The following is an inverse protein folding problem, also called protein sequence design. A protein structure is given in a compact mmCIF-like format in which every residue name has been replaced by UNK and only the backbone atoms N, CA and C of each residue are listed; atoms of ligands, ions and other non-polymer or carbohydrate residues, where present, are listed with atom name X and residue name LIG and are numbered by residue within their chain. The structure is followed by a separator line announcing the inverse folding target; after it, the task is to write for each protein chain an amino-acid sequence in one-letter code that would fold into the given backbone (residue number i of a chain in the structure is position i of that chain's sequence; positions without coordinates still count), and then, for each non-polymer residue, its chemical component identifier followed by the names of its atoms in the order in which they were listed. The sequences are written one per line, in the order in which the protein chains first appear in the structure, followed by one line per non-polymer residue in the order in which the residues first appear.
data_IF_254850771095
#
_entry.id   IF_254850771095
#
_cell.length_a   1.000
_cell.length_b   1.000
_cell.length_c   1.000
_cell.angle_alpha   90.00
_cell.angle_beta   90.00
_cell.angle_gamma   90.00
#
_symmetry.space_group_name_H-M   'P 1'
#
loop_
_entity.id
_entity.type
_entity.pdbx_description
1 polymer ?
#
# COMPACT_ATOMS: atom_id res chain seq x y z
N UNK A 1 -61.16 33.66 10.30
CA UNK A 1 -61.68 32.66 10.53
C UNK A 1 -61.72 31.28 11.20
N UNK A 2 -61.21 30.58 11.78
CA UNK A 2 -61.44 29.44 12.77
C UNK A 2 -61.87 29.30 14.50
N UNK A 3 -61.36 30.94 14.45
CA UNK A 3 -62.18 31.69 15.48
C UNK A 3 -63.54 31.82 15.80
N UNK A 4 -63.73 32.08 14.50
CA UNK A 4 -65.33 32.71 14.50
C UNK A 4 -66.19 31.47 14.46
N UNK A 5 -66.25 30.33 13.75
CA UNK A 5 -66.52 28.94 13.70
C UNK A 5 -66.42 28.22 14.94
N UNK A 6 -65.39 28.68 15.75
CA UNK A 6 -65.43 28.15 17.23
C UNK A 6 -66.50 28.61 18.38
N UNK A 7 -66.49 30.22 18.11
CA UNK A 7 -67.13 30.86 19.21
C UNK A 7 -68.82 30.26 18.51
N UNK A 8 -69.58 30.11 17.16
CA UNK A 8 -70.46 29.73 16.56
C UNK A 8 -71.16 28.01 17.32
N UNK A 9 -70.01 26.99 17.11
CA UNK A 9 -69.89 25.87 17.73
C UNK A 9 -69.97 26.04 18.93
N UNK A 10 -69.58 27.21 20.20
CA UNK A 10 -69.84 26.54 21.59
C UNK A 10 -70.67 27.28 21.66
N UNK A 11 -71.48 28.46 21.05
CA UNK A 11 -72.80 28.94 21.54
C UNK A 11 -73.86 27.75 20.87
N UNK A 12 -73.24 27.47 19.65
CA UNK A 12 -74.56 26.96 19.40
C UNK A 12 -74.63 25.13 20.55
N UNK A 13 -73.50 24.51 21.23
CA UNK A 13 -73.33 23.35 22.07
C UNK A 13 -74.06 24.56 23.55
N UNK A 14 -73.64 25.46 23.82
CA UNK A 14 -74.42 26.03 24.85
C UNK A 14 -76.16 25.81 24.86
N UNK A 15 -76.22 27.15 23.53
CA UNK A 15 -77.94 26.74 23.48
C UNK A 15 -78.48 25.20 23.48
N UNK A 16 -77.58 24.36 22.30
CA UNK A 16 -78.33 23.16 22.64
C UNK A 16 -78.48 22.26 24.51
N UNK A 17 -77.48 22.35 25.25
CA UNK A 17 -77.09 22.73 26.41
C UNK A 17 -78.34 23.13 27.32
N UNK A 18 -78.26 24.19 27.08
CA UNK A 18 -79.33 24.61 27.79
C UNK A 18 -81.20 24.89 26.97
N UNK A 19 -81.31 24.41 26.09
CA UNK A 19 -82.67 24.18 25.82
C UNK A 19 -83.52 23.77 26.55
N UNK A 20 -83.18 22.21 27.32
CA UNK A 20 -84.48 21.92 28.48
C UNK A 20 -84.41 22.67 29.83
N UNK A 21 -83.48 23.88 30.59
CA UNK A 21 -83.86 24.90 31.30
C UNK A 21 -84.40 26.46 30.40
N UNK A 22 -84.67 26.12 29.26
CA UNK A 22 -85.22 28.06 28.59
C UNK A 22 -86.64 27.09 28.64
N UNK A 23 -87.67 27.72 29.39
CA UNK A 23 -89.18 27.69 29.59
C UNK A 23 -90.06 27.79 28.58
N UNK A 24 -89.50 28.19 27.69
CA UNK A 24 -89.55 28.79 25.92
C UNK A 24 -90.13 27.73 25.38
N UNK A 25 -88.46 26.96 25.24
CA UNK A 25 -88.02 26.03 24.41
C UNK A 25 -88.60 24.51 24.83
N UNK A 26 -89.04 23.85 25.96
CA UNK A 26 -89.63 22.93 26.75
C UNK A 26 -90.51 23.06 28.05
N UNK A 27 -91.36 23.70 27.83
CA UNK A 27 -92.46 24.08 29.09
C UNK A 27 -92.99 23.07 29.67
N UNK A 28 -92.62 22.93 30.96
CA UNK A 28 -92.78 21.97 31.71
C UNK A 28 -94.07 21.35 32.26
N UNK A 29 -95.24 22.07 31.89
CA UNK A 29 -96.48 22.14 31.76
C UNK A 29 -97.18 21.73 30.90
N UNK A 30 -96.72 21.50 29.26
CA UNK A 30 -97.42 21.44 27.89
C UNK A 30 -97.51 20.05 27.49
N UNK A 31 -96.52 18.94 27.69
CA UNK A 31 -96.50 17.76 27.00
C UNK A 31 -96.88 17.03 28.51
N UNK A 32 -98.05 16.62 28.58
CA UNK A 32 -98.49 15.28 29.45
C UNK A 32 -99.05 14.01 28.56
N UNK A 33 -98.59 13.29 28.67
CA UNK A 33 -99.07 11.78 28.32
C UNK A 33 -100.16 11.28 29.40
N UNK A 34 -101.64 11.08 29.04
CA UNK A 34 -102.53 11.38 29.61
C UNK A 34 -103.41 9.77 29.50
N UNK A 35 -103.75 9.15 30.32
CA UNK A 35 -104.67 7.92 30.42
C UNK A 35 -105.93 8.44 30.13
N UNK A 36 -106.71 8.39 28.66
CA UNK A 36 -108.18 9.25 28.59
C UNK A 36 -108.71 7.96 28.34
N UNK A 37 -108.45 7.02 29.13
CA UNK A 37 -110.10 5.28 29.20
C UNK A 37 -110.86 5.88 30.09
N UNK A 38 -110.58 6.55 31.46
CA UNK A 38 -111.27 6.98 32.25
C UNK A 38 -111.90 8.43 32.54
N UNK A 39 -112.75 8.97 31.84
CA UNK A 39 -113.07 10.12 31.42
C UNK A 39 -113.43 11.08 33.04
N UNK A 40 -113.24 10.26 33.72
CA UNK A 40 -113.55 11.27 35.05
C UNK A 40 -112.27 11.72 36.14
N UNK A 41 -111.23 10.54 36.11
CA UNK A 41 -109.84 10.70 36.69
C UNK A 41 -108.65 10.16 35.66
N UNK A 42 -108.20 10.75 35.23
CA UNK A 42 -107.23 10.81 33.94
C UNK A 42 -105.68 10.47 34.73
N UNK A 43 -105.22 9.64 34.75
CA UNK A 43 -104.11 9.38 35.45
C UNK A 43 -102.77 9.76 34.14
N UNK A 44 -102.00 10.80 34.66
CA UNK A 44 -100.62 11.15 33.92
C UNK A 44 -99.88 9.78 33.81
N UNK A 45 -99.67 9.45 32.76
CA UNK A 45 -98.74 8.65 32.60
C UNK A 45 -96.93 8.96 32.29
N UNK A 46 -96.73 10.09 31.50
CA UNK A 46 -95.28 10.61 31.92
C UNK A 46 -95.51 11.89 31.20
N UNK A 47 -94.89 13.15 32.00
CA UNK A 47 -94.23 14.43 31.81
C UNK A 47 -93.01 14.47 30.72
N UNK A 48 -93.07 15.65 29.81
CA UNK A 48 -92.15 15.27 28.59
C UNK A 48 -90.76 15.81 29.25
N UNK A 49 -90.51 16.55 30.19
CA UNK A 49 -89.42 17.50 31.23
C UNK A 49 -88.69 16.09 31.02
N UNK A 50 -89.92 15.08 32.32
CA UNK A 50 -88.81 14.05 32.52
C UNK A 50 -87.86 12.90 31.64
N UNK A 51 -88.61 13.18 30.49
CA UNK A 51 -88.04 11.85 29.50
C UNK A 51 -86.75 12.80 28.98
N UNK A 52 -86.94 14.29 28.55
CA UNK A 52 -86.13 15.25 27.59
C UNK A 52 -84.84 15.25 28.82
N UNK A 53 -84.79 15.25 29.99
CA UNK A 53 -83.91 14.96 30.80
C UNK A 53 -82.80 13.47 30.73
N UNK A 54 -83.45 12.85 31.07
CA UNK A 54 -83.26 11.66 30.66
C UNK A 54 -81.87 11.51 29.16
N UNK A 55 -82.74 12.11 28.11
CA UNK A 55 -81.98 11.99 26.97
C UNK A 55 -80.34 12.99 26.87
N UNK A 56 -81.32 14.19 27.51
CA UNK A 56 -79.99 15.05 27.92
C UNK A 56 -79.05 14.16 28.62
N UNK A 57 -78.86 14.02 29.89
CA UNK A 57 -78.04 12.76 30.17
C UNK A 57 -76.78 12.31 29.79
N UNK A 58 -78.35 11.26 28.53
CA UNK A 58 -77.57 9.90 28.06
C UNK A 58 -76.73 10.81 26.86
N UNK A 59 -76.78 11.87 26.32
CA UNK A 59 -76.06 12.87 25.08
C UNK A 59 -74.62 13.27 26.03
N UNK A 60 -74.75 13.79 27.27
CA UNK A 60 -73.86 14.16 27.93
C UNK A 60 -72.88 12.87 28.12
N UNK A 61 -73.80 11.90 28.72
CA UNK A 61 -72.50 10.60 28.80
C UNK A 61 -71.84 9.77 27.61
N UNK A 62 -72.53 10.58 26.41
CA UNK A 62 -72.13 10.01 25.06
C UNK A 62 -71.06 11.03 25.07
N UNK A 63 -71.01 12.14 24.89
CA UNK A 63 -70.39 13.08 24.35
C UNK A 63 -68.85 12.68 25.18
N UNK A 64 -69.16 13.08 26.68
CA UNK A 64 -68.03 12.75 27.49
C UNK A 64 -67.09 11.27 27.71
N UNK A 65 -67.96 10.33 27.51
CA UNK A 65 -67.38 8.78 26.84
C UNK A 65 -66.81 9.11 25.61
N UNK A 66 -66.79 9.92 24.36
CA UNK A 66 -66.46 9.84 23.44
C UNK A 66 -65.34 10.87 23.64
N UNK A 67 -65.04 11.52 24.48
CA UNK A 67 -63.82 12.72 24.88
C UNK A 67 -62.45 12.43 25.25
N UNK A 68 -63.19 10.94 26.38
CA UNK A 68 -62.11 9.99 26.99
C UNK A 68 -61.85 9.14 26.07
N UNK A 69 -62.70 8.71 24.82
CA UNK A 69 -61.94 7.66 23.85
C UNK A 69 -60.85 8.28 23.39
N UNK A 70 -61.27 9.48 22.82
CA UNK A 70 -59.88 10.65 21.79
C UNK A 70 -59.19 10.65 22.57
N UNK A 71 -59.29 11.25 23.80
CA UNK A 71 -58.08 11.68 24.60
C UNK A 71 -57.09 10.42 24.71
N UNK A 72 -57.48 9.27 25.31
CA UNK A 72 -56.69 7.84 25.19
C UNK A 72 -56.29 7.07 24.26
N UNK A 73 -56.92 7.63 23.09
CA UNK A 73 -56.21 6.97 22.01
C UNK A 73 -55.39 7.93 21.73
N UNK A 74 -55.25 8.80 21.62
CA UNK A 74 -54.07 10.02 21.20
C UNK A 74 -52.56 9.78 22.39
N UNK A 75 -52.82 9.67 23.51
CA UNK A 75 -51.88 9.30 24.59
C UNK A 75 -51.38 7.85 24.11
N UNK A 76 -51.85 6.79 24.21
CA UNK A 76 -51.41 5.41 23.36
C UNK A 76 -51.14 5.82 22.35
N UNK A 77 -50.81 6.36 21.05
CA UNK A 77 -50.40 6.82 19.89
C UNK A 77 -49.30 6.98 20.30
N UNK A 78 -49.14 8.28 21.09
CA UNK A 78 -48.10 8.80 21.59
C UNK A 78 -47.00 8.41 22.19
N UNK A 79 -47.32 7.53 22.46
CA UNK A 79 -46.86 6.52 23.67
C UNK A 79 -46.07 5.70 22.74
N UNK A 80 -46.35 4.91 21.54
CA UNK A 80 -45.74 4.21 20.62
C UNK A 80 -45.08 4.49 19.69
N UNK A 81 -45.52 6.09 19.28
CA UNK A 81 -44.89 6.73 18.35
C UNK A 81 -43.15 7.09 19.18
N UNK A 82 -43.11 7.59 20.41
CA UNK A 82 -41.77 7.58 20.99
C UNK A 82 -40.90 6.57 21.53
N UNK A 83 -41.78 5.32 21.59
CA UNK A 83 -40.70 3.99 21.43
C UNK A 83 -40.16 3.48 20.49
N UNK A 84 -41.40 3.62 19.28
CA UNK A 84 -40.93 3.53 18.01
C UNK A 84 -39.86 4.59 17.55
N UNK A 85 -39.66 6.08 17.83
CA UNK A 85 -38.39 6.94 17.30
C UNK A 85 -37.32 6.62 18.19
N UNK A 86 -37.66 5.85 19.60
CA UNK A 86 -36.44 5.93 20.40
C UNK A 86 -35.59 4.92 19.82
N UNK A 87 -36.61 3.62 19.37
CA UNK A 87 -35.40 2.57 18.95
C UNK A 87 -35.12 2.68 17.76
N UNK A 88 -35.56 3.80 16.69
CA UNK A 88 -35.21 3.62 15.48
C UNK A 88 -33.59 4.92 15.60
N UNK A 89 -33.89 5.81 16.33
CA UNK A 89 -32.98 6.28 17.17
C UNK A 89 -31.20 6.03 17.24
N UNK A 90 -31.99 4.68 18.23
CA UNK A 90 -30.52 3.69 18.78
C UNK A 90 -29.98 3.26 17.43
N UNK A 91 -30.44 2.55 16.75
CA UNK A 91 -30.20 1.80 15.81
C UNK A 91 -29.77 2.87 14.75
N UNK A 92 -29.98 3.87 14.33
CA UNK A 92 -29.33 5.15 13.23
C UNK A 92 -27.95 5.37 13.42
N UNK A 93 -28.03 5.65 15.38
CA UNK A 93 -26.60 6.11 15.92
C UNK A 93 -25.31 4.25 16.00
N UNK A 94 -26.28 3.73 15.99
CA UNK A 94 -25.22 2.37 16.02
C UNK A 94 -24.71 2.25 14.65
N UNK A 95 -25.83 2.61 13.32
CA UNK A 95 -25.18 2.03 12.19
C UNK A 95 -24.10 3.09 11.63
N UNK A 96 -24.67 4.80 12.58
CA UNK A 96 -23.63 5.56 12.20
C UNK A 96 -21.78 5.48 12.50
N UNK A 97 -22.13 5.30 13.78
CA UNK A 97 -21.05 4.74 14.74
C UNK A 97 -20.46 3.65 14.00
N UNK A 98 -20.90 1.95 13.60
CA UNK A 98 -20.21 1.53 12.48
C UNK A 98 -19.71 1.93 11.16
N UNK A 99 -20.53 2.79 10.36
CA UNK A 99 -19.97 3.52 9.38
C UNK A 99 -18.50 4.41 9.76
N UNK A 100 -18.50 4.59 10.83
CA UNK A 100 -17.22 5.79 11.50
C UNK A 100 -16.60 5.02 11.17
N UNK A 101 -16.55 3.57 12.03
CA UNK A 101 -15.56 2.59 12.65
C UNK A 101 -14.90 2.03 11.33
N UNK A 102 -16.26 1.55 10.42
CA UNK A 102 -15.52 1.23 9.01
C UNK A 102 -14.63 1.90 8.14
N UNK A 103 -15.29 3.19 8.14
CA UNK A 103 -14.24 4.83 7.53
C UNK A 103 -13.14 4.22 7.63
N UNK A 104 -12.56 4.57 9.73
CA UNK A 104 -11.23 4.78 10.08
C UNK A 104 -10.75 3.78 9.71
N UNK A 105 -11.04 2.19 9.86
CA UNK A 105 -10.36 0.93 9.55
C UNK A 105 -9.62 0.71 8.02
N UNK A 106 -10.95 1.61 7.35
CA UNK A 106 -10.14 1.82 6.18
C UNK A 106 -9.31 2.38 5.41
N UNK A 107 -9.37 4.06 6.17
CA UNK A 107 -8.09 4.80 5.95
C UNK A 107 -6.70 4.76 6.70
N UNK A 108 -6.81 3.74 7.83
CA UNK A 108 -5.49 2.99 8.56
C UNK A 108 -5.08 1.74 7.32
N UNK A 109 -5.87 0.98 6.74
CA UNK A 109 -5.86 0.13 6.21
C UNK A 109 -5.08 0.47 4.32
N UNK A 110 -5.75 1.66 4.10
CA UNK A 110 -5.09 2.52 2.84
C UNK A 110 -3.31 3.22 3.17
N UNK A 111 -3.25 4.02 4.47
CA UNK A 111 -1.91 4.39 5.15
C UNK A 111 -0.79 3.11 5.42
N UNK A 112 -0.99 1.61 5.76
CA UNK A 112 -0.62 0.98 5.63
C UNK A 112 -0.30 0.44 4.55
N UNK A 113 -1.05 0.47 3.49
CA UNK A 113 -0.79 -0.16 1.95
C UNK A 113 0.39 0.84 1.66
N UNK A 114 0.16 2.67 2.08
CA UNK A 114 1.24 3.06 0.83
C UNK A 114 2.04 3.08 1.14
N UNK A 115 2.33 2.81 2.98
CA UNK A 115 3.98 2.63 3.41
C UNK A 115 4.50 1.37 3.13
N UNK A 116 3.46 -0.03 2.96
CA UNK A 116 4.53 -1.09 2.44
C UNK A 116 4.69 -0.61 0.76
N UNK A 117 3.99 -0.49 0.46
CA UNK A 117 4.26 0.16 -1.19
C UNK A 117 5.68 0.95 -1.15
N UNK A 118 5.96 2.10 -0.34
CA UNK A 118 6.55 2.86 0.02
C UNK A 118 8.03 2.12 0.53
N UNK A 119 7.73 1.26 1.37
CA UNK A 119 8.96 0.62 1.81
C UNK A 119 9.28 -0.78 0.80
N UNK A 120 8.62 -1.09 -0.19
CA UNK A 120 9.03 -2.07 -1.56
C UNK A 120 9.78 -1.37 -2.36
N UNK A 121 8.90 0.10 -3.11
CA UNK A 121 9.83 0.41 -3.70
C UNK A 121 11.34 1.46 -3.13
N UNK A 122 11.64 1.73 -2.19
CA UNK A 122 12.77 2.08 -1.31
C UNK A 122 13.87 0.75 -1.35
N UNK A 123 13.48 -0.50 -0.50
CA UNK A 123 14.19 -1.61 -0.91
C UNK A 123 14.64 -2.19 -2.47
N UNK A 124 13.99 -2.38 -3.12
CA UNK A 124 13.94 -2.10 -4.74
C UNK A 124 15.25 -1.31 -5.26
N UNK A 125 14.99 0.30 -5.05
CA UNK A 125 16.02 1.05 -5.29
C UNK A 125 17.51 1.12 -4.50
N UNK A 126 17.15 0.57 -3.55
CA UNK A 126 18.87 -0.09 -2.49
C UNK A 126 18.97 -1.00 -3.37
N UNK A 127 18.17 -2.10 -3.75
CA UNK A 127 18.65 -3.34 -4.52
C UNK A 127 19.22 -3.00 -5.86
N UNK A 128 18.85 -2.11 -6.73
CA UNK A 128 19.18 -1.92 -8.16
C UNK A 128 20.28 -1.01 -7.88
N UNK A 129 20.55 0.07 -6.52
CA UNK A 129 22.18 0.70 -6.31
C UNK A 129 23.23 -0.25 -6.42
N UNK A 130 22.80 -1.31 -5.28
CA UNK A 130 23.93 -2.28 -5.08
C UNK A 130 24.31 -3.15 -6.88
N UNK A 131 23.16 -3.39 -7.30
CA UNK A 131 23.46 -3.80 -8.42
C UNK A 131 24.33 -3.50 -9.36
N UNK A 132 24.02 -1.97 -9.64
CA UNK A 132 24.55 -0.53 -10.28
C UNK A 132 26.41 -0.93 -9.62
N UNK A 133 26.39 -0.68 -8.38
CA UNK A 133 27.73 -0.40 -8.10
C UNK A 133 28.74 -2.04 -8.21
N UNK A 134 28.33 -3.04 -7.89
CA UNK A 134 28.61 -4.42 -8.18
C UNK A 134 28.55 -4.73 -10.02
N UNK A 135 27.99 -3.70 -10.67
CA UNK A 135 28.25 -4.04 -12.29
C UNK A 135 29.68 -2.79 -12.37
N UNK A 136 29.56 -2.09 -11.67
CA UNK A 136 30.60 -0.88 -12.21
C UNK A 136 32.29 -1.52 -11.30
N UNK A 137 32.33 -1.98 -10.29
CA UNK A 137 33.58 -2.74 -10.11
C UNK A 137 34.06 -3.58 -10.75
N UNK A 138 32.61 -4.60 -10.91
CA UNK A 138 33.09 -6.18 -11.76
C UNK A 138 33.76 -5.15 -13.02
N UNK A 139 32.85 -4.19 -14.14
CA UNK A 139 33.83 -4.03 -14.98
C UNK A 139 35.15 -3.44 -14.67
N UNK A 140 35.28 -2.55 -13.66
CA UNK A 140 36.52 -2.06 -13.51
C UNK A 140 37.65 -3.20 -13.34
N UNK A 141 37.64 -4.36 -12.35
CA UNK A 141 38.22 -5.46 -12.41
C UNK A 141 38.39 -5.89 -13.23
N UNK A 142 37.47 -6.01 -14.19
CA UNK A 142 37.79 -6.69 -15.62
C UNK A 142 38.74 -5.59 -16.46
N UNK A 143 38.59 -4.21 -16.44
CA UNK A 143 39.73 -3.67 -17.35
C UNK A 143 41.13 -3.70 -16.47
N UNK A 144 41.01 -3.52 -15.22
CA UNK A 144 42.39 -3.70 -14.68
C UNK A 144 43.00 -4.59 -14.83
N UNK A 145 42.57 -6.13 -14.91
CA UNK A 145 43.13 -7.58 -14.96
C UNK A 145 43.67 -7.16 -16.36
N UNK A 146 42.61 -6.97 -17.77
CA UNK A 146 43.15 -6.88 -19.28
C UNK A 146 44.07 -5.92 -19.03
N UNK A 147 44.27 -4.70 -18.61
CA UNK A 147 45.01 -3.68 -18.89
C UNK A 147 46.78 -4.60 -18.26
N UNK A 148 46.84 -5.49 -16.85
CA UNK A 148 47.70 -6.11 -16.41
C UNK A 148 47.71 -7.21 -17.15
N UNK A 149 47.36 -7.85 -17.82
CA UNK A 149 47.55 -8.64 -19.04
C UNK A 149 48.42 -8.45 -20.13
N UNK A 150 47.73 -7.62 -20.47
CA UNK A 150 47.94 -6.86 -21.99
C UNK A 150 49.67 -6.21 -21.50
N UNK A 151 50.15 -5.74 -20.52
CA UNK A 151 51.01 -5.15 -20.06
C UNK A 151 52.12 -6.57 -19.97
N UNK A 152 51.57 -7.58 -19.42
CA UNK A 152 52.09 -8.85 -19.00
C UNK A 152 53.14 -9.64 -20.34
N UNK A 153 51.62 -9.55 -21.81
CA UNK A 153 52.43 -9.78 -22.84
C UNK A 153 53.12 -9.19 -23.92
N UNK A 154 52.84 -7.80 -23.45
CA UNK A 154 54.31 -6.65 -24.01
C UNK A 154 55.55 -7.04 -23.64
N UNK A 155 55.71 -7.20 -21.89
CA UNK A 155 56.79 -7.39 -21.27
C UNK A 155 57.51 -8.98 -21.83
N UNK A 156 57.09 -9.80 -21.65
CA UNK A 156 56.70 -10.90 -22.52
C UNK A 156 57.56 -10.96 -23.62
N UNK A 157 56.98 -10.42 -24.61
CA UNK A 157 57.24 -10.15 -25.75
C UNK A 157 58.62 -9.37 -26.46
N UNK A 158 58.99 -8.33 -25.41
CA UNK A 158 60.03 -7.76 -24.93
C UNK A 158 61.15 -8.74 -24.97
N UNK A 159 61.12 -9.20 -23.91
CA UNK A 159 61.84 -10.34 -23.32
C UNK A 159 61.95 -11.58 -24.07
N UNK A 160 61.23 -12.13 -24.87
CA UNK A 160 61.60 -13.17 -25.73
C UNK A 160 62.33 -12.72 -27.12
N UNK A 161 61.69 -11.05 -27.50
CA UNK A 161 62.43 -10.69 -28.93
C UNK A 161 64.02 -10.43 -28.37
N UNK A 162 64.45 -9.78 -26.90
CA UNK A 162 65.83 -9.84 -26.41
C UNK A 162 66.37 -11.12 -26.57
N UNK A 163 65.82 -12.24 -26.32
CA UNK A 163 66.47 -13.53 -25.60
C UNK A 163 67.04 -13.99 -27.67
N UNK A 164 66.14 -13.52 -28.57
CA UNK A 164 65.94 -13.89 -29.89
C UNK A 164 67.28 -13.38 -30.40
N UNK A 165 67.50 -11.94 -30.10
CA UNK A 165 68.48 -11.14 -30.76
C UNK A 165 69.57 -11.49 -29.93
N UNK A 166 70.01 -11.66 -28.90
CA UNK A 166 71.00 -12.26 -27.85
C UNK A 166 71.30 -13.75 -28.55
N UNK A 167 70.60 -14.48 -28.85
CA UNK A 167 70.97 -15.94 -29.51
C UNK A 167 71.11 -16.04 -31.06
N UNK A 168 70.77 -14.72 -31.74
CA UNK A 168 71.34 -14.68 -32.52
C UNK A 168 72.60 -13.64 -33.33
N UNK A 169 72.88 -13.17 -32.03
CA UNK A 169 74.38 -12.60 -31.52
C UNK A 169 75.48 -13.46 -31.00
N UNK A 170 75.12 -14.84 -30.58
CA UNK A 170 75.73 -15.93 -30.31
C UNK A 170 76.46 -16.67 -31.40
N UNK A 171 74.86 -16.81 -31.82
CA UNK A 171 75.43 -17.61 -33.06
C UNK A 171 76.08 -17.31 -34.17
N UNK A 172 76.09 -15.94 -34.74
CA UNK A 172 76.62 -15.09 -35.28
C UNK A 172 78.43 -15.29 -35.12
N UNK A 173 78.43 -14.73 -33.51
CA UNK A 173 79.79 -15.06 -33.31
C UNK A 173 80.72 -16.56 -33.08
N UNK A 174 79.45 -17.54 -32.67
CA UNK A 174 79.98 -19.60 -32.67
C UNK A 174 80.51 -19.02 -34.64
N UNK A 175 79.42 -18.62 -35.54
CA UNK A 175 79.94 -18.82 -37.22
C UNK A 175 81.06 -18.15 -37.55
N UNK A 176 80.98 -17.01 -36.93
CA UNK A 176 82.39 -16.06 -37.04
C UNK A 176 84.04 -16.77 -36.41
N UNK A 177 83.77 -17.20 -35.20
CA UNK A 177 84.84 -17.99 -34.76
C UNK A 177 85.11 -19.18 -34.94
N UNK A 178 83.97 -19.76 -35.71
CA UNK A 178 83.96 -21.37 -36.73
C UNK A 178 85.34 -21.02 -38.03
N UNK A 179 84.27 -19.43 -38.60
CA UNK A 179 85.36 -19.59 -39.69
C UNK A 179 86.59 -18.64 -39.54
N UNK A 180 86.71 -18.58 -39.00
CA UNK A 180 88.22 -17.88 -38.52
C UNK A 180 89.19 -18.94 -37.85
N UNK A 181 88.73 -20.16 -37.17
CA UNK A 181 88.79 -21.34 -37.11
C UNK A 181 89.70 -22.09 -38.29
N UNK A 182 88.57 -22.49 -38.97
CA UNK A 182 89.15 -22.99 -40.29
C UNK A 182 89.88 -21.96 -41.21
N UNK A 183 89.53 -20.94 -41.62
CA UNK A 183 90.66 -19.87 -42.31
C UNK A 183 92.13 -20.30 -41.40
N UNK A 184 92.48 -20.34 -39.82
CA UNK A 184 93.45 -20.41 -39.45
C UNK A 184 93.88 -21.78 -39.63
N UNK A 185 93.06 -22.78 -39.50
CA UNK A 185 93.54 -24.33 -40.10
C UNK A 185 93.94 -24.80 -41.69
N UNK A 186 93.63 -23.80 -42.77
CA UNK A 186 93.42 -24.05 -43.76
C UNK A 186 95.26 -22.91 -44.24
N UNK A 187 95.36 -21.90 -43.51
CA UNK A 187 96.52 -20.44 -43.40
C UNK A 187 97.87 -21.71 -42.93
N UNK A 188 97.69 -22.42 -41.38
CA UNK A 188 98.88 -22.89 -41.11
C UNK A 188 99.77 -23.61 -41.81
N UNK A 189 99.08 -24.90 -42.54
CA UNK A 189 100.15 -25.22 -43.29
C UNK A 189 101.01 -24.52 -44.35
N UNK A 190 100.36 -23.76 -44.79
CA UNK A 190 100.67 -22.86 -46.54
C UNK A 190 101.96 -21.55 -45.35
N UNK A 191 101.79 -21.58 -44.47
CA UNK A 191 102.37 -20.39 -43.48
C UNK A 191 104.27 -20.33 -43.96
N UNK A 192 104.77 -21.54 -44.20
CA UNK A 192 105.64 -21.50 -43.60
C UNK A 192 106.19 -21.71 -42.27
N UNK A 193 105.73 -21.81 -41.45
CA UNK A 193 106.11 -21.97 -39.63
C UNK A 193 106.03 -23.42 -39.62
N UNK A 194 107.01 -23.45 -38.79
CA UNK A 194 107.57 -24.85 -38.49
C UNK A 194 108.04 -24.79 -36.84
N UNK A 195 107.85 -26.04 -36.27
CA UNK A 195 108.26 -26.16 -35.16
C UNK A 195 109.70 -26.65 -35.21
N UNK A 196 110.45 -25.87 -33.73
CA UNK A 196 112.08 -26.53 -33.77
C UNK A 196 112.35 -27.73 -34.49
N UNK A 197 111.19 -28.86 -34.26
CA UNK A 197 111.77 -30.40 -34.35
C UNK A 197 111.37 -30.58 -35.95
N UNK A 198 111.00 -29.36 -36.71
CA UNK A 198 110.82 -29.40 -38.27
C UNK A 198 109.06 -29.75 -38.71
N UNK A 199 108.48 -29.98 -37.68
CA UNK A 199 107.14 -30.27 -38.09
C UNK A 199 106.37 -29.14 -38.54
N UNK A 200 105.14 -29.24 -38.95
CA UNK A 200 104.07 -28.36 -39.39
C UNK A 200 103.41 -28.20 -38.35
N UNK A 201 103.03 -26.83 -37.79
CA UNK A 201 102.09 -26.98 -36.89
C UNK A 201 100.75 -27.00 -37.01
N UNK A 202 100.13 -27.78 -36.42
CA UNK A 202 98.15 -28.15 -36.89
C UNK A 202 97.81 -27.18 -35.58
N UNK A 203 96.38 -26.65 -36.09
CA UNK A 203 95.32 -25.61 -35.72
C UNK A 203 95.22 -26.49 -34.23
N UNK A 204 95.03 -27.79 -33.83
CA UNK A 204 95.05 -28.50 -32.49
C UNK A 204 95.98 -28.44 -31.40
N UNK A 205 97.20 -28.45 -32.11
CA UNK A 205 98.63 -28.31 -31.24
C UNK A 205 98.69 -26.88 -30.98
N UNK A 206 98.85 -25.75 -31.52
CA UNK A 206 98.75 -24.54 -30.95
C UNK A 206 97.27 -24.63 -30.43
N UNK A 207 96.13 -25.01 -30.49
CA UNK A 207 95.48 -25.35 -29.12
C UNK A 207 95.48 -25.65 -28.16
N UNK A 208 96.67 -26.59 -27.60
CA UNK A 208 96.59 -27.15 -26.38
C UNK A 208 98.23 -26.16 -25.97
N UNK A 209 98.76 -25.50 -27.06
CA UNK A 209 100.04 -24.81 -26.29
C UNK A 209 99.37 -23.64 -26.07
N UNK A 210 98.31 -22.88 -26.32
CA UNK A 210 97.59 -21.49 -25.67
C UNK A 210 96.93 -22.30 -24.81
N UNK A 211 96.28 -23.10 -24.09
CA UNK A 211 95.08 -23.54 -23.16
C UNK A 211 96.34 -24.39 -22.00
N UNK A 212 97.48 -24.52 -22.38
CA UNK A 212 98.83 -24.68 -20.97
C UNK A 212 99.49 -23.60 -20.96
N UNK A 213 99.25 -22.64 -21.66
CA UNK A 213 99.90 -21.65 -21.36
C UNK A 213 98.79 -20.76 -20.75
N UNK A 214 97.49 -20.56 -20.76
CA UNK A 214 96.60 -20.54 -20.45
C UNK A 214 96.17 -20.71 -18.72
N UNK A 215 96.18 -22.13 -18.94
CA UNK A 215 96.12 -22.45 -17.61
C UNK A 215 97.33 -22.26 -16.40
N UNK A 216 98.30 -22.26 -17.27
CA UNK A 216 99.98 -21.88 -16.39
C UNK A 216 99.98 -20.59 -15.83
N UNK A 217 98.92 -19.51 -16.28
CA UNK A 217 98.92 -18.10 -15.91
C UNK A 217 97.77 -17.67 -15.09
N UNK A 218 96.77 -18.65 -15.16
CA UNK A 218 95.45 -18.70 -14.61
C UNK A 218 95.69 -18.94 -12.90
N UNK A 219 97.00 -19.62 -12.18
CA UNK A 219 97.12 -19.66 -11.39
C UNK A 219 98.39 -18.59 -10.70
N UNK A 220 98.97 -17.54 -11.50
CA UNK A 220 99.63 -16.45 -11.01
C UNK A 220 98.85 -15.56 -10.71
N UNK A 221 97.75 -15.54 -10.30
CA UNK A 221 96.63 -14.42 -9.80
C UNK A 221 95.83 -14.88 -8.81
#
# INVERSE_FOLDING_TARGET
MMWAVLVVLLVGIGLVFGAPFLDFLAPEAGILLVDATDTKNPIILATGSATLWHQWQVWLYLGLFCLILVTLCNVIAGFIQSYVDQGLSDKKQKLDEQIAEFKRSQTLFEQQRTQEIEARLAHEYQRLEQMEHDAITSETRARTLKNHAEQINKATNLNHDKQKRENRSKLAQRDRLREQKRLLAEYLPHSGWKYADGTTPTYHDLLKEAQDFERKNRFQH
#
